data_IF_661922065972
#
_entry.id   IF_661922065972
#
_cell.length_a   1.000
_cell.length_b   1.000
_cell.length_c   1.000
_cell.angle_alpha   90.00
_cell.angle_beta   90.00
_cell.angle_gamma   90.00
#
_symmetry.space_group_name_H-M   'P 1'
#
loop_
_entity.id
_entity.type
_entity.pdbx_description
1 polymer ?
#
# COMPACT_ATOMS: atom_id res chain seq x y z
N UNK A 1 -25.55 29.69 13.31
CA UNK A 1 -24.94 28.88 12.12
C UNK A 1 -24.02 27.75 11.91
N UNK A 2 -24.80 26.31 11.47
CA UNK A 2 -24.76 25.34 11.47
C UNK A 2 -23.53 25.19 10.44
N UNK A 3 -22.22 24.74 10.61
CA UNK A 3 -21.30 24.68 9.62
C UNK A 3 -21.88 23.68 8.46
N UNK A 4 -21.66 24.14 7.40
CA UNK A 4 -21.94 23.71 5.96
C UNK A 4 -21.46 22.51 5.79
N UNK A 5 -22.05 20.94 6.43
CA UNK A 5 -21.31 19.63 6.33
C UNK A 5 -21.21 19.74 4.29
N UNK A 6 -19.84 19.15 4.43
CA UNK A 6 -19.97 18.76 2.80
C UNK A 6 -20.18 17.30 2.92
N UNK A 7 -21.24 17.44 1.89
CA UNK A 7 -21.61 15.99 1.72
C UNK A 7 -20.84 14.83 1.20
N UNK A 8 -21.27 13.43 1.15
CA UNK A 8 -19.92 12.34 0.53
C UNK A 8 -20.22 12.56 -0.93
N UNK A 9 -21.28 13.09 -1.41
CA UNK A 9 -21.62 13.07 -3.38
C UNK A 9 -20.73 14.12 -3.12
N UNK A 10 -20.48 15.86 -2.70
CA UNK A 10 -19.60 16.33 -2.95
C UNK A 10 -18.36 16.01 -2.85
N UNK A 11 -18.06 15.43 -1.77
CA UNK A 11 -16.14 14.87 -1.68
C UNK A 11 -15.62 14.13 -2.35
N UNK A 12 -16.74 12.81 -3.19
CA UNK A 12 -16.18 12.20 -4.56
C UNK A 12 -16.05 12.97 -5.68
N UNK A 13 -17.23 14.48 -6.01
CA UNK A 13 -16.37 14.80 -6.59
C UNK A 13 -15.70 15.85 -7.03
N UNK A 14 -14.66 16.04 -5.58
CA UNK A 14 -13.56 16.57 -5.00
C UNK A 14 -12.68 15.82 -5.47
N UNK A 15 -12.28 14.10 -4.95
CA UNK A 15 -11.74 13.47 -5.47
C UNK A 15 -11.34 12.66 -6.73
N UNK A 16 -12.19 12.61 -7.51
CA UNK A 16 -12.36 12.64 -8.97
C UNK A 16 -11.45 13.79 -9.73
N UNK A 17 -11.91 14.81 -9.32
CA UNK A 17 -10.82 15.81 -9.66
C UNK A 17 -9.18 15.91 -9.28
N UNK A 18 -8.87 15.39 -8.48
CA UNK A 18 -7.61 14.80 -7.58
C UNK A 18 -7.10 13.52 -7.96
N UNK A 19 -7.40 12.94 -8.67
CA UNK A 19 -7.48 11.38 -9.17
C UNK A 19 -6.10 11.49 -9.77
N UNK A 20 -5.26 12.01 -10.51
CA UNK A 20 -4.13 12.25 -11.04
C UNK A 20 -2.92 12.88 -9.89
N UNK A 21 -3.31 13.43 -8.63
CA UNK A 21 -2.52 13.75 -8.11
C UNK A 21 -2.39 13.05 -6.71
N UNK A 22 -1.68 12.22 -7.04
CA UNK A 22 -1.33 11.17 -5.59
C UNK A 22 -0.99 11.77 -4.50
N UNK A 23 -0.36 12.59 -4.01
CA UNK A 23 -0.20 13.50 -3.11
C UNK A 23 -1.39 13.63 -2.20
N UNK A 24 -2.05 14.46 -3.06
CA UNK A 24 -3.13 15.22 -2.56
C UNK A 24 -4.25 13.60 -1.75
N UNK A 25 -4.08 12.43 -2.61
CA UNK A 25 -5.03 11.38 -2.34
C UNK A 25 -4.36 10.80 -0.89
N UNK A 26 -3.29 10.92 -0.92
CA UNK A 26 -2.09 10.33 0.11
C UNK A 26 -2.78 10.93 1.49
N UNK A 27 -2.99 12.59 1.44
CA UNK A 27 -3.33 13.23 2.50
C UNK A 27 -4.64 13.46 2.96
N UNK A 28 -5.33 13.07 1.78
CA UNK A 28 -7.09 13.04 2.15
C UNK A 28 -7.43 11.43 2.89
N UNK A 29 -6.29 10.38 2.58
CA UNK A 29 -6.52 9.18 3.35
C UNK A 29 -6.70 9.41 5.18
N UNK A 30 -5.78 9.85 5.51
CA UNK A 30 -5.14 10.73 6.64
C UNK A 30 -6.67 11.82 7.60
N UNK A 31 -7.22 11.95 6.62
CA UNK A 31 -8.11 12.89 7.82
C UNK A 31 -8.77 12.55 8.47
N UNK A 32 -9.90 11.77 7.90
CA UNK A 32 -10.69 11.07 8.88
C UNK A 32 -11.43 9.61 7.78
N UNK A 33 -12.18 8.92 8.73
CA UNK A 33 -12.73 7.59 7.83
C UNK A 33 -13.36 7.46 6.73
N UNK A 34 -14.21 8.99 6.60
CA UNK A 34 -15.16 9.01 5.86
C UNK A 34 -14.28 9.07 4.17
N UNK A 35 -13.49 10.15 4.42
CA UNK A 35 -12.24 10.71 3.19
C UNK A 35 -11.30 9.58 2.72
N UNK A 36 -10.87 8.43 3.48
CA UNK A 36 -10.14 7.19 3.60
C UNK A 36 -11.01 6.12 2.64
N UNK A 37 -12.69 5.85 3.10
CA UNK A 37 -12.93 5.16 2.59
C UNK A 37 -13.22 5.61 1.09
N UNK A 38 -13.36 6.83 0.75
CA UNK A 38 -13.58 7.52 -0.68
C UNK A 38 -12.76 7.43 -1.41
N UNK A 39 -11.63 7.52 -1.00
CA UNK A 39 -10.37 7.84 -1.84
C UNK A 39 -9.26 6.38 -1.75
N UNK A 40 -9.22 5.58 -1.16
CA UNK A 40 -8.76 3.81 -1.22
C UNK A 40 -8.85 3.63 -2.66
N UNK A 41 -10.21 3.79 -2.94
CA UNK A 41 -10.43 3.04 -4.46
C UNK A 41 -9.67 3.55 -5.60
N UNK A 42 -9.31 5.17 -5.38
CA UNK A 42 -9.07 5.62 -6.52
C UNK A 42 -7.51 5.99 -6.62
N UNK A 43 -6.52 5.70 -5.43
CA UNK A 43 -5.49 4.78 -5.02
C UNK A 43 -5.02 3.66 -5.57
N UNK A 44 -5.45 2.96 -5.14
CA UNK A 44 -5.83 1.33 -5.55
C UNK A 44 -6.21 1.29 -7.02
N UNK A 45 -6.61 1.88 -7.62
CA UNK A 45 -6.75 1.61 -9.40
C UNK A 45 -5.54 1.26 -9.53
N UNK A 46 -4.42 2.34 -9.79
CA UNK A 46 -3.42 1.68 -9.78
C UNK A 46 -2.00 2.11 -9.04
N UNK A 47 -1.94 1.04 -8.42
CA UNK A 47 -0.93 1.41 -6.91
C UNK A 47 0.60 2.04 -7.70
N UNK A 48 0.82 1.62 -8.51
CA UNK A 48 1.91 1.56 -9.02
C UNK A 48 2.56 2.21 -10.13
N UNK A 49 1.53 3.19 -10.50
CA UNK A 49 1.42 4.12 -11.78
C UNK A 49 2.49 5.14 -11.55
N UNK A 50 3.24 5.54 -10.53
CA UNK A 50 4.31 7.10 -11.08
C UNK A 50 5.59 6.35 -9.36
N UNK A 51 6.30 5.57 -10.06
CA UNK A 51 7.17 4.79 -9.21
C UNK A 51 8.63 6.01 -9.37
N UNK A 52 8.59 6.59 -10.02
CA UNK A 52 9.97 7.16 -10.58
C UNK A 52 10.08 8.86 -9.77
N UNK A 53 9.19 9.09 -9.42
CA UNK A 53 9.50 10.12 -7.94
C UNK A 53 9.77 9.60 -6.93
N UNK A 54 11.02 9.74 -6.18
CA UNK A 54 11.20 9.45 -4.85
C UNK A 54 10.97 10.14 -3.41
N UNK A 55 9.67 10.24 -3.21
CA UNK A 55 8.65 10.57 -2.39
C UNK A 55 7.42 9.60 -2.21
N UNK A 56 7.73 8.68 -0.96
CA UNK A 56 6.76 7.44 -0.25
C UNK A 56 5.33 7.85 -0.66
N UNK A 57 4.70 6.58 -0.48
CA UNK A 57 4.89 5.68 -0.03
C UNK A 57 5.00 3.91 -0.46
N UNK A 58 5.85 3.98 -1.57
CA UNK A 58 6.13 2.66 -2.20
C UNK A 58 5.79 1.42 -1.14
N UNK A 59 6.70 1.75 0.10
CA UNK A 59 6.80 0.31 1.28
C UNK A 59 5.79 0.00 1.41
N UNK A 60 4.43 1.49 1.62
CA UNK A 60 3.37 0.89 2.53
C UNK A 60 2.20 0.45 1.35
N UNK A 61 2.28 0.72 -0.07
CA UNK A 61 1.45 -0.13 -1.17
C UNK A 61 2.21 -1.47 -1.78
N UNK A 62 3.42 -1.73 -1.18
CA UNK A 62 3.55 -3.13 -1.54
C UNK A 62 3.31 -4.15 0.12
N UNK A 63 3.45 -3.30 0.88
CA UNK A 63 3.35 -4.10 1.92
C UNK A 63 1.72 -4.52 2.24
N UNK A 64 1.25 -3.41 2.20
CA UNK A 64 -0.63 -3.67 1.40
C UNK A 64 -0.89 -4.47 0.53
N UNK A 65 -0.32 -5.21 -0.43
CA UNK A 65 -0.47 -5.77 -1.09
C UNK A 65 -0.50 -7.04 -0.84
N UNK A 66 1.25 -7.16 -0.61
CA UNK A 66 1.28 -8.82 -0.17
C UNK A 66 0.70 -9.09 0.94
N UNK A 67 -0.06 -8.57 1.80
CA UNK A 67 -0.06 -8.55 2.74
C UNK A 67 -1.94 -8.80 2.89
N UNK A 68 -2.62 -8.88 1.25
CA UNK A 68 -3.70 -9.26 0.52
C UNK A 68 -3.94 -10.50 0.06
N UNK A 69 -2.11 -11.07 -0.36
CA UNK A 69 -2.03 -12.19 -0.71
C UNK A 69 -2.18 -13.77 -0.19
N UNK A 70 -2.37 -14.77 -0.57
CA UNK A 70 -2.99 -15.99 0.05
C UNK A 70 -1.64 -16.43 1.25
N UNK A 71 -1.96 -16.94 2.16
CA UNK A 71 -0.63 -17.29 3.00
C UNK A 71 0.39 -18.21 2.58
N UNK A 72 0.15 -18.60 1.63
CA UNK A 72 1.08 -19.69 0.97
C UNK A 72 1.99 -18.61 0.23
N UNK A 73 1.63 -17.33 -0.25
CA UNK A 73 2.50 -16.63 -1.08
C UNK A 73 3.43 -15.96 -0.38
N UNK A 74 2.51 -15.42 0.54
CA UNK A 74 3.63 -14.82 2.02
C UNK A 74 4.31 -15.35 2.84
N UNK A 75 4.18 -17.14 2.70
CA UNK A 75 5.05 -18.14 3.45
C UNK A 75 6.30 -18.03 2.58
N UNK A 76 6.17 -17.79 1.47
CA UNK A 76 7.29 -18.22 -0.02
C UNK A 76 7.88 -17.03 0.01
N UNK A 77 7.48 -15.63 0.33
CA UNK A 77 8.14 -14.44 0.31
C UNK A 77 9.01 -14.27 1.35
N UNK A 78 8.42 -15.13 2.57
CA UNK A 78 9.35 -15.15 4.01
C UNK A 78 10.65 -15.83 3.55
N UNK A 79 10.02 -17.39 2.95
CA UNK A 79 11.56 -18.29 3.17
C UNK A 79 12.61 -17.38 2.19
N UNK A 80 11.90 -16.94 1.01
CA UNK A 80 12.93 -16.41 -0.13
C UNK A 80 13.93 -15.47 0.62
N UNK A 81 13.22 -14.67 1.33
CA UNK A 81 13.94 -13.61 2.03
C UNK A 81 14.95 -14.05 3.51
N UNK A 82 14.15 -15.33 4.13
CA UNK A 82 15.22 -16.08 5.32
C UNK A 82 16.53 -16.51 4.31
N UNK A 83 16.18 -17.28 3.33
CA UNK A 83 17.45 -18.48 2.47
C UNK A 83 18.23 -17.07 1.88
N UNK A 84 17.97 -15.68 1.31
CA UNK A 84 18.81 -14.72 1.19
C UNK A 84 19.96 -13.96 1.91
N UNK A 85 19.85 -14.03 3.30
CA UNK A 85 20.89 -13.06 3.73
C UNK A 85 21.73 -14.65 4.35
N UNK A 86 23.16 -14.43 4.50
CA UNK A 86 24.11 -14.97 5.02
C UNK A 86 23.94 -14.14 6.71
N UNK A 87 23.49 -15.22 7.58
CA UNK A 87 23.79 -14.95 9.17
C UNK A 87 24.75 -13.97 9.96
N UNK A 88 23.94 -12.37 9.32
CA UNK A 88 24.35 -11.57 10.39
C UNK A 88 23.68 -11.56 11.78
N UNK A 89 23.81 -10.74 12.98
CA UNK A 89 23.12 -11.08 13.60
C UNK A 89 21.83 -10.07 14.19
N UNK A 90 21.85 -9.33 12.86
CA UNK A 90 21.15 -8.55 12.90
C UNK A 90 18.92 -9.04 12.74
N UNK A 91 19.06 -10.18 12.34
CA UNK A 91 17.25 -10.61 11.76
C UNK A 91 16.20 -11.44 12.33
N UNK A 92 16.57 -11.45 13.09
CA UNK A 92 15.51 -13.16 14.11
C UNK A 92 14.29 -11.51 14.52
N UNK A 93 14.68 -10.65 15.19
CA UNK A 93 13.35 -9.79 15.29
C UNK A 93 13.24 -8.97 14.13
N UNK A 94 13.84 -8.61 13.10
CA UNK A 94 13.41 -7.87 11.65
C UNK A 94 11.92 -8.86 11.06
N UNK A 95 12.58 -10.63 10.91
CA UNK A 95 11.93 -11.42 10.52
C UNK A 95 10.44 -11.93 11.04
N UNK A 96 10.75 -11.71 12.81
CA UNK A 96 9.53 -12.00 13.95
C UNK A 96 8.64 -10.40 13.57
N UNK A 97 9.42 -9.31 13.36
CA UNK A 97 8.06 -7.85 12.75
C UNK A 97 7.60 -8.25 11.48
N UNK A 98 8.61 -8.80 10.48
CA UNK A 98 7.68 -9.05 9.05
C UNK A 98 6.53 -10.21 8.70
N UNK A 99 7.19 -11.07 9.35
CA UNK A 99 5.71 -12.15 9.54
C UNK A 99 4.88 -11.72 10.98
N UNK A 100 4.58 -11.11 11.99
CA UNK A 100 3.91 -10.38 12.59
C UNK A 100 2.96 -9.12 11.58
N UNK A 101 3.64 -8.80 10.88
CA UNK A 101 3.38 -7.75 10.03
C UNK A 101 2.50 -8.62 8.50
N UNK A 102 2.86 -9.39 7.87
CA UNK A 102 2.44 -9.96 7.05
C UNK A 102 1.06 -11.31 7.34
N UNK A 103 1.18 -10.86 8.86
CA UNK A 103 -0.33 -12.01 9.55
C UNK A 103 -1.54 -10.65 9.32
N UNK A 104 -1.34 -9.74 9.65
CA UNK A 104 -2.30 -8.87 9.44
C UNK A 104 -3.13 -8.83 8.78
N UNK A 105 -4.54 -8.48 8.91
CA UNK A 105 -5.66 -8.42 7.80
C UNK A 105 -5.89 -7.52 7.54
N UNK A 106 -5.68 -6.85 6.27
CA UNK A 106 -5.57 -5.00 5.48
C UNK A 106 -7.53 -4.69 5.85
N UNK A 107 -6.96 -3.82 6.49
CA UNK A 107 -8.82 -3.09 6.32
C UNK A 107 -9.66 -2.98 5.23
N UNK A 108 -8.94 -3.07 4.23
CA UNK A 108 -9.84 -3.18 2.68
C UNK A 108 -8.68 -4.70 2.15
N UNK A 109 -10.01 -5.13 1.58
CA UNK A 109 -8.91 -5.99 0.42
C UNK A 109 -8.64 -5.30 -0.66
N UNK A 110 -7.49 -4.76 -0.51
CA UNK A 110 -7.18 -3.75 -1.51
C UNK A 110 -6.93 -4.17 -3.06
N UNK A 111 -6.54 -5.38 -3.32
CA UNK A 111 -6.93 -5.72 -4.70
C UNK A 111 -7.69 -5.98 -5.19
N UNK A 112 -9.18 -5.60 -5.18
CA UNK A 112 -10.37 -5.73 -5.38
C UNK A 112 -10.50 -4.27 -6.05
N UNK A 113 -9.37 -3.17 -5.75
CA UNK A 113 -9.57 -1.94 -6.58
C UNK A 113 -8.80 -1.84 -7.87
N UNK A 114 -8.31 -2.52 -7.94
CA UNK A 114 -6.61 -2.70 -8.88
C UNK A 114 -7.35 -3.01 -10.52
N UNK A 115 -7.21 -1.74 -10.89
CA UNK A 115 -7.54 -1.82 -12.19
C UNK A 115 -6.35 -2.05 -13.34
N UNK A 116 -5.61 -1.44 -13.00
CA UNK A 116 -4.02 -1.03 -13.55
C UNK A 116 -3.08 -1.42 -12.98
N UNK A 117 -1.87 -2.71 -13.20
CA UNK A 117 -1.12 -3.15 -12.89
C UNK A 117 -0.04 -3.30 -13.56
N UNK A 118 1.53 -2.50 -13.19
CA UNK A 118 2.68 -2.16 -13.90
C UNK A 118 3.47 -3.10 -13.50
N UNK A 119 3.75 -4.49 -13.96
CA UNK A 119 4.73 -5.06 -13.15
C UNK A 119 6.10 -4.82 -13.31
N UNK A 120 6.86 -4.04 -14.12
CA UNK A 120 7.92 -3.26 -13.71
C UNK A 120 7.85 -2.35 -12.55
N UNK A 121 6.96 -1.75 -12.72
CA UNK A 121 6.65 -0.65 -11.54
C UNK A 121 6.63 -1.44 -10.21
N UNK A 122 5.96 -2.26 -10.03
CA UNK A 122 6.01 -3.63 -8.95
C UNK A 122 7.07 -4.24 -8.72
N UNK A 123 7.83 -4.57 -9.80
CA UNK A 123 9.56 -5.56 -9.41
C UNK A 123 10.21 -4.07 -8.80
N UNK A 124 10.60 -2.98 -9.09
CA UNK A 124 11.25 -2.31 -8.84
C UNK A 124 10.98 -2.01 -7.46
N UNK A 125 9.70 -1.82 -6.89
CA UNK A 125 9.12 -1.51 -5.74
C UNK A 125 9.55 -2.36 -4.74
N UNK A 126 9.29 -3.50 -5.04
CA UNK A 126 9.31 -5.27 -4.77
C UNK A 126 11.05 -5.22 -4.37
N UNK A 127 11.56 -5.00 -5.31
CA UNK A 127 13.04 -5.05 -4.93
C UNK A 127 13.76 -3.92 -3.49
N UNK A 128 12.90 -2.98 -3.93
CA UNK A 128 13.42 -2.03 -2.81
C UNK A 128 13.11 -2.01 -1.30
N UNK A 129 11.43 -3.01 -1.26
CA UNK A 129 10.71 -3.33 0.00
C UNK A 129 11.59 -4.66 0.63
N UNK A 130 11.92 -5.68 -0.55
CA UNK A 130 12.78 -6.71 -0.06
C UNK A 130 14.52 -5.92 0.40
N UNK A 131 15.04 -5.68 0.40
CA UNK A 131 16.25 -4.49 1.02
C UNK A 131 16.22 -4.40 2.07
N UNK A 132 14.82 -4.06 2.55
CA UNK A 132 14.76 -3.18 4.01
C UNK A 132 14.88 -4.47 5.10
N UNK A 133 14.07 -5.89 4.48
CA UNK A 133 14.31 -6.87 5.13
C UNK A 133 15.34 -8.01 4.54
#
# INVERSE_FOLDING_TARGET
>A
NSPSQITPDCLEVIFKYLKYDRSSLFSCLLVNRLWCRLVVHLIWRDPFFNMNSNKEPLFGIVQSYISCLPDTSKQNIIDEIINTDEKDEKDEKTFQQLQQQLQRQPLFNYIKYLQVFNSENFDIAFNEWHKKY
#
